data_IF_341139569694
#
_entry.id   IF_341139569694
#
_cell.length_a   1.000
_cell.length_b   1.000
_cell.length_c   1.000
_cell.angle_alpha   90.00
_cell.angle_beta   90.00
_cell.angle_gamma   90.00
#
_symmetry.space_group_name_H-M   'P 1'
#
loop_
_entity.id
_entity.type
_entity.pdbx_description
1 polymer ?
#
# COMPACT_ATOMS: atom_id res chain seq x y z
N UNK A 1 35.94 23.39 -1.69
CA UNK A 1 35.35 22.72 -2.36
C UNK A 1 34.71 21.37 -1.12
N UNK A 2 35.63 21.24 -0.25
CA UNK A 2 35.40 20.71 0.68
C UNK A 2 33.63 20.89 1.67
N UNK A 3 33.67 22.46 1.71
CA UNK A 3 32.02 22.58 2.47
C UNK A 3 31.00 22.24 1.61
N UNK A 4 31.12 22.33 0.60
CA UNK A 4 29.66 21.64 -0.74
C UNK A 4 29.37 20.18 -0.26
N UNK A 5 30.83 19.85 -0.59
CA UNK A 5 30.81 18.11 -0.31
C UNK A 5 30.08 17.46 1.13
N UNK A 6 30.44 18.38 1.75
CA UNK A 6 30.01 18.17 3.70
C UNK A 6 28.46 18.80 3.57
N UNK A 7 27.76 19.54 3.47
CA UNK A 7 26.56 20.00 3.26
C UNK A 7 25.91 19.28 2.12
N UNK A 8 26.37 18.44 1.36
CA UNK A 8 25.51 17.14 0.45
C UNK A 8 25.41 16.32 1.02
N UNK A 9 26.74 15.77 1.65
CA UNK A 9 26.46 14.68 2.63
C UNK A 9 25.93 14.54 3.82
N UNK A 10 25.18 16.09 4.12
CA UNK A 10 24.44 15.56 5.32
C UNK A 10 22.88 15.86 4.73
N UNK A 11 22.88 16.24 3.35
CA UNK A 11 21.62 16.44 2.87
C UNK A 11 20.86 15.23 2.47
N UNK A 12 22.20 14.13 2.12
CA UNK A 12 21.93 12.57 1.66
C UNK A 12 21.26 12.13 2.90
N UNK A 13 22.42 12.25 3.93
CA UNK A 13 21.91 11.71 4.88
C UNK A 13 20.63 11.60 5.69
N UNK A 14 19.91 13.31 5.48
CA UNK A 14 18.89 13.85 5.44
C UNK A 14 18.00 12.26 4.91
N UNK A 15 18.12 12.38 3.54
CA UNK A 15 17.28 12.35 2.74
C UNK A 15 17.32 10.28 2.90
N UNK A 16 18.30 10.27 3.25
CA UNK A 16 18.09 8.74 3.77
C UNK A 16 17.56 8.21 4.95
N UNK A 17 17.30 9.04 5.95
CA UNK A 17 16.54 8.64 6.72
C UNK A 17 15.33 9.16 6.73
N UNK A 18 14.86 10.08 6.21
CA UNK A 18 13.25 10.24 6.07
C UNK A 18 13.12 9.29 4.99
N UNK A 19 13.82 8.68 3.98
CA UNK A 19 12.87 7.39 3.37
C UNK A 19 13.17 6.35 3.92
N UNK A 20 13.88 6.16 4.74
CA UNK A 20 13.84 4.90 6.07
C UNK A 20 12.73 4.71 7.21
N UNK A 21 12.59 6.36 7.43
CA UNK A 21 11.41 6.25 7.99
C UNK A 21 9.92 5.89 7.70
N UNK A 22 10.26 6.40 6.23
CA UNK A 22 8.69 6.23 5.61
C UNK A 22 8.59 5.30 5.45
N UNK A 23 9.36 4.45 4.66
CA UNK A 23 9.28 3.05 4.53
C UNK A 23 8.92 1.97 5.35
N UNK A 24 9.66 2.16 7.04
CA UNK A 24 9.46 2.12 8.55
C UNK A 24 7.96 2.12 8.72
N UNK A 25 7.52 3.24 8.70
CA UNK A 25 6.13 3.56 8.75
C UNK A 25 5.38 2.83 7.84
N UNK A 26 5.31 2.32 6.68
CA UNK A 26 4.76 2.07 5.58
C UNK A 26 4.55 0.28 6.24
N UNK A 27 5.58 -0.22 5.93
CA UNK A 27 5.56 -1.46 6.37
C UNK A 27 5.13 -1.77 7.65
N UNK A 28 5.59 -1.41 8.80
CA UNK A 28 4.87 -1.80 10.22
C UNK A 28 3.25 -1.18 10.26
N UNK A 29 2.98 -0.72 9.98
CA UNK A 29 1.47 -0.67 10.16
C UNK A 29 0.64 -2.10 9.19
N UNK A 30 1.04 -2.35 8.03
CA UNK A 30 0.37 -3.79 7.28
C UNK A 30 0.66 -4.56 8.49
N UNK A 31 2.09 -4.52 8.72
CA UNK A 31 2.67 -5.70 9.70
C UNK A 31 1.41 -6.31 10.96
N UNK A 32 1.43 -4.27 11.76
CA UNK A 32 1.18 -4.95 13.05
C UNK A 32 -0.77 -5.18 13.19
N UNK A 33 -1.29 -4.89 11.65
CA UNK A 33 -2.77 -5.35 11.64
C UNK A 33 -3.63 -6.26 11.15
N UNK A 34 -2.28 -7.23 10.46
CA UNK A 34 -2.46 -8.44 9.87
C UNK A 34 -3.42 -7.88 8.29
N UNK A 35 -3.58 -6.78 8.11
CA UNK A 35 -3.73 -6.11 6.62
C UNK A 35 -2.69 -6.52 5.65
N UNK A 36 -2.97 -6.94 4.73
CA UNK A 36 -1.89 -6.46 3.67
C UNK A 36 -1.04 -5.14 3.62
N UNK A 37 0.62 -5.25 3.44
CA UNK A 37 1.24 -4.30 3.32
C UNK A 37 0.70 -3.27 2.09
N UNK A 38 0.67 -1.92 2.35
CA UNK A 38 0.31 -1.25 1.54
C UNK A 38 -1.61 -0.90 1.04
N UNK A 39 -2.20 -1.91 2.26
CA UNK A 39 -3.88 -2.11 1.64
C UNK A 39 -4.37 -0.79 0.82
N UNK A 40 -3.89 -0.07 2.29
CA UNK A 40 -5.03 1.65 2.14
C UNK A 40 -4.74 2.32 0.56
N UNK A 41 -3.30 2.22 0.40
CA UNK A 41 -2.78 2.68 -1.08
C UNK A 41 -3.55 1.83 -2.53
N UNK A 42 -3.10 0.37 -2.28
CA UNK A 42 -3.76 -0.33 -3.12
C UNK A 42 -4.95 -0.11 -3.58
N UNK A 43 -6.17 0.24 -2.39
CA UNK A 43 -7.19 0.54 -2.69
C UNK A 43 -7.43 1.91 -3.11
N UNK A 44 -6.42 2.97 -2.87
CA UNK A 44 -6.89 4.33 -3.01
C UNK A 44 -7.11 4.35 -4.55
N UNK A 45 -5.61 3.24 -5.19
CA UNK A 45 -5.20 3.48 -6.36
C UNK A 45 -5.82 2.64 -7.25
N UNK A 46 -6.59 1.39 -6.70
CA UNK A 46 -7.79 0.73 -7.76
C UNK A 46 -8.71 1.13 -8.00
N UNK A 47 -9.28 -0.05 -9.35
CA UNK A 47 -10.68 0.87 -9.71
C UNK A 47 -11.71 -0.05 -8.96
N UNK A 48 -13.10 0.48 -9.06
CA UNK A 48 -14.22 -0.23 -8.72
C UNK A 48 -14.70 -1.27 -9.29
N UNK A 49 -15.24 -2.44 -8.38
CA UNK A 49 -15.29 -3.64 -8.92
C UNK A 49 -16.05 -4.34 -8.04
N UNK A 50 -17.35 -5.27 -9.02
CA UNK A 50 -17.80 -6.29 -8.25
C UNK A 50 -17.32 -7.40 -7.72
N UNK A 51 -17.48 -8.33 -6.76
CA UNK A 51 -17.15 -9.35 -6.42
C UNK A 51 -17.78 -10.37 -6.32
N UNK A 52 -17.38 -11.66 -6.69
CA UNK A 52 -18.18 -12.59 -6.15
C UNK A 52 -16.89 -13.96 -5.60
N UNK A 53 -17.43 -14.53 -4.46
CA UNK A 53 -16.68 -15.29 -3.81
C UNK A 53 -16.64 -16.28 -4.00
N UNK A 54 -15.41 -17.34 -3.77
CA UNK A 54 -15.66 -18.68 -3.94
C UNK A 54 -15.96 -19.57 -2.58
N UNK A 55 -16.00 -20.67 -2.47
CA UNK A 55 -16.36 -21.20 -1.53
C UNK A 55 -15.13 -21.29 -0.48
N UNK A 56 -13.96 -20.65 -0.66
CA UNK A 56 -13.78 -20.69 0.63
C UNK A 56 -13.04 -19.55 0.82
N UNK A 57 -12.76 -18.67 1.74
CA UNK A 57 -12.27 -17.80 2.52
C UNK A 57 -11.41 -17.95 3.65
N UNK A 58 -10.29 -17.52 3.92
CA UNK A 58 -9.52 -17.58 5.40
C UNK A 58 -9.49 -16.65 6.17
N UNK A 59 -10.58 -16.71 7.27
CA UNK A 59 -10.51 -15.25 8.41
C UNK A 59 -9.29 -15.96 9.02
N UNK A 60 -9.05 -14.43 9.41
CA UNK A 60 -8.01 -14.18 10.71
C UNK A 60 -7.82 -13.28 11.71
N UNK A 61 -8.15 -13.16 12.59
CA UNK A 61 -7.92 -12.27 13.67
C UNK A 61 -6.46 -12.43 14.72
N UNK A 62 -6.16 -11.24 15.24
CA UNK A 62 -5.22 -11.14 15.76
C UNK A 62 -5.23 -10.37 17.25
N UNK A 63 -5.38 -10.46 18.39
CA UNK A 63 -5.78 -10.22 19.30
C UNK A 63 -7.07 -9.47 19.15
N UNK A 64 -7.27 -8.20 19.40
CA UNK A 64 -8.04 -7.41 19.88
C UNK A 64 -8.84 -6.61 18.61
N UNK A 65 -7.77 -6.78 17.36
CA UNK A 65 -8.46 -6.23 16.32
C UNK A 65 -9.20 -6.62 15.38
N UNK A 66 -9.82 -5.78 14.50
CA UNK A 66 -10.92 -6.38 13.27
C UNK A 66 -10.20 -7.34 12.64
N UNK A 67 -10.94 -8.67 12.21
CA UNK A 67 -10.94 -9.73 11.53
C UNK A 67 -10.68 -9.51 9.78
N UNK A 68 -9.33 -10.07 9.42
CA UNK A 68 -9.14 -10.12 7.73
C UNK A 68 -9.23 -11.06 7.65
N UNK A 69 -9.90 -10.99 6.10
CA UNK A 69 -9.92 -12.49 5.17
C UNK A 69 -9.08 -12.51 4.12
N UNK A 70 -8.62 -13.41 3.88
CA UNK A 70 -8.30 -13.64 2.50
C UNK A 70 -8.60 -14.97 1.58
N UNK A 71 -9.60 -14.36 0.63
CA UNK A 71 -10.76 -15.29 -0.27
C UNK A 71 -9.84 -15.37 -1.36
N UNK A 72 -9.18 -16.40 -1.88
CA UNK A 72 -8.30 -17.01 -2.99
C UNK A 72 -9.50 -17.70 -4.06
N UNK A 73 -9.38 -17.55 -5.44
CA UNK A 73 -9.88 -18.30 -6.58
C UNK A 73 -11.34 -17.22 -6.74
N UNK A 74 -11.21 -15.92 -6.20
CA UNK A 74 -12.10 -14.68 -6.06
C UNK A 74 -12.58 -14.05 -7.42
N UNK A 75 -13.73 -14.57 -7.98
CA UNK A 75 -14.26 -13.73 -9.27
C UNK A 75 -14.54 -11.95 -9.09
N UNK A 76 -13.59 -11.22 -9.70
CA UNK A 76 -14.65 -9.83 -9.99
C UNK A 76 -14.70 -9.37 -11.16
N UNK A 77 -15.33 -8.42 -11.57
CA UNK A 77 -15.21 -7.52 -12.93
C UNK A 77 -14.46 -6.28 -12.66
N UNK A 78 -14.23 -5.49 -13.85
CA UNK A 78 -13.52 -4.56 -13.94
C UNK A 78 -14.17 -4.01 -15.24
N UNK A 79 -14.62 -2.98 -15.60
CA UNK A 79 -14.63 -2.55 -17.39
C UNK A 79 -14.66 -3.69 -18.05
N UNK A 80 -15.96 -4.30 -17.44
CA UNK A 80 -16.64 -5.39 -18.75
C UNK A 80 -15.92 -6.71 -18.31
N UNK A 81 -14.42 -6.76 -18.07
CA UNK A 81 -13.76 -7.75 -18.00
C UNK A 81 -13.99 -9.07 -16.69
N UNK A 82 -14.51 -9.91 -16.95
CA UNK A 82 -13.80 -10.65 -15.44
C UNK A 82 -12.90 -11.39 -14.85
N UNK A 83 -12.00 -11.33 -13.91
CA UNK A 83 -10.86 -11.76 -13.79
C UNK A 83 -11.11 -12.40 -12.20
N UNK A 84 -9.87 -13.42 -12.38
CA UNK A 84 -10.02 -14.01 -11.04
C UNK A 84 -8.65 -14.14 -10.27
N UNK A 85 -8.65 -14.02 -9.05
CA UNK A 85 -7.18 -13.58 -7.99
C UNK A 85 -7.54 -14.07 -6.48
N UNK A 86 -6.99 -12.91 -6.11
CA UNK A 86 -7.12 -12.83 -4.43
C UNK A 86 -7.83 -11.23 -4.11
N UNK A 87 -9.37 -11.49 -3.23
CA UNK A 87 -9.76 -10.83 -2.43
C UNK A 87 -9.12 -10.30 -1.11
N UNK A 88 -8.62 -9.39 -1.04
CA UNK A 88 -8.11 -8.82 0.80
C UNK A 88 -9.42 -8.40 1.32
N UNK A 89 -10.11 -8.30 1.97
CA UNK A 89 -11.04 -7.89 2.82
C UNK A 89 -11.17 -7.87 4.41
N UNK A 90 -12.00 -7.25 5.12
CA UNK A 90 -12.57 -7.16 6.75
C UNK A 90 -13.05 -8.67 6.70
N UNK A 91 -12.95 -9.41 7.75
CA UNK A 91 -14.37 -10.49 8.15
C UNK A 91 -15.32 -10.01 7.95
N UNK A 92 -16.02 -9.19 8.61
CA UNK A 92 -17.55 -8.45 8.93
C UNK A 92 -17.97 -8.44 7.27
N UNK A 93 -17.08 -8.34 5.96
CA UNK A 93 -17.89 -8.21 4.74
C UNK A 93 -17.99 -9.00 4.35
N UNK A 94 -17.57 -10.10 4.69
CA UNK A 94 -17.99 -11.97 4.43
C UNK A 94 -18.59 -12.36 5.34
N UNK A 95 -19.77 -12.96 4.49
CA UNK A 95 -20.90 -13.38 4.82
C UNK A 95 -21.33 -14.81 4.50
N UNK A 96 -21.93 -15.84 5.46
CA UNK A 96 -22.27 -17.07 4.77
C UNK A 96 -23.34 -16.90 4.60
N UNK A 97 -24.18 -17.53 3.33
CA UNK A 97 -25.84 -17.20 3.35
C UNK A 97 -25.75 -18.90 3.82
N UNK A 98 -27.91 -18.57 4.24
CA UNK A 98 -28.40 -20.05 4.27
C UNK A 98 -28.03 -21.17 3.21
N UNK A 99 -27.59 -21.04 2.21
CA UNK A 99 -27.51 -22.34 1.03
C UNK A 99 -25.68 -22.44 1.39
N UNK A 100 -25.39 -22.21 2.60
CA UNK A 100 -23.80 -22.08 2.92
C UNK A 100 -22.66 -21.19 2.04
N UNK A 101 -23.33 -20.54 1.20
CA UNK A 101 -22.16 -19.94 0.36
C UNK A 101 -21.50 -18.47 0.50
N UNK A 102 -20.70 -18.24 0.19
CA UNK A 102 -19.79 -17.29 0.52
C UNK A 102 -20.57 -15.84 0.13
N UNK A 103 -20.39 -14.79 0.54
CA UNK A 103 -21.28 -13.26 0.22
C UNK A 103 -20.58 -12.45 0.71
N UNK A 104 -20.21 -11.38 -0.58
CA UNK A 104 -19.26 -10.29 -0.47
C UNK A 104 -20.22 -9.18 -0.14
N UNK A 105 -20.11 -8.23 1.07
CA UNK A 105 -21.27 -7.60 1.04
C UNK A 105 -20.60 -5.98 0.92
N UNK A 106 -19.15 -5.85 1.38
CA UNK A 106 -18.29 -4.89 1.10
C UNK A 106 -18.28 -3.96 -0.08
N UNK A 107 -17.60 -2.67 -0.42
CA UNK A 107 -17.17 -2.25 -1.31
C UNK A 107 -15.20 -2.68 -1.53
N UNK A 108 -15.40 -2.86 -2.67
CA UNK A 108 -14.49 -3.23 -3.31
C UNK A 108 -13.29 -2.60 -4.47
N UNK A 109 -12.41 -2.80 -4.94
CA UNK A 109 -11.58 -2.22 -5.70
C UNK A 109 -10.30 -2.94 -6.08
N UNK A 110 -10.11 -3.09 -6.91
CA UNK A 110 -9.15 -3.97 -8.00
C UNK A 110 -8.09 -3.28 -8.00
N UNK A 111 -6.82 -3.86 -8.06
CA UNK A 111 -5.20 -3.37 -9.12
C UNK A 111 -4.59 -4.38 -8.63
N UNK A 112 -4.48 -4.98 -10.12
CA UNK A 112 -3.46 -5.77 -11.10
C UNK A 112 -4.25 -6.95 -10.82
N UNK A 113 -4.06 -8.15 -9.90
CA UNK A 113 -4.62 -9.26 -10.18
C UNK A 113 -4.80 -9.73 -8.90
N UNK A 114 -5.24 -8.69 -8.48
CA UNK A 114 -5.87 -8.56 -6.78
C UNK A 114 -6.95 -7.73 -6.83
N UNK A 115 -7.95 -8.34 -5.93
CA UNK A 115 -9.17 -7.25 -4.81
C UNK A 115 -8.62 -7.24 -3.54
N UNK A 116 -9.25 -5.30 -2.86
CA UNK A 116 -8.92 -4.87 -2.02
C UNK A 116 -10.42 -4.48 -1.28
N UNK A 117 -11.11 -5.16 -0.74
CA UNK A 117 -12.47 -4.66 0.13
C UNK A 117 -11.56 -2.92 0.64
N UNK A 118 -12.83 -2.37 1.26
CA UNK A 118 -12.81 -0.99 1.97
C UNK A 118 -11.99 -1.47 3.35
N UNK A 119 -10.71 -0.66 3.29
CA UNK A 119 -9.32 -0.18 4.29
C UNK A 119 -10.21 0.66 5.31
N UNK A 120 -9.73 0.88 6.65
CA UNK A 120 -10.37 2.02 7.66
C UNK A 120 -9.38 2.72 6.77
N UNK A 121 -10.02 4.32 7.33
CA UNK A 121 -9.68 5.51 6.36
C UNK A 121 -8.68 5.60 6.36
N UNK A 122 -7.96 5.60 8.26
CA UNK A 122 -7.01 5.67 8.97
C UNK A 122 -5.77 5.35 8.16
N UNK A 123 -5.95 3.56 7.65
CA UNK A 123 -4.88 3.33 7.29
C UNK A 123 -4.71 3.69 5.98
N UNK A 124 -5.33 3.84 5.20
CA UNK A 124 -5.34 4.87 3.46
C UNK A 124 -4.59 6.16 3.67
N UNK A 125 -4.90 7.07 4.69
CA UNK A 125 -4.31 8.06 5.06
C UNK A 125 -2.84 7.74 5.26
N UNK A 126 -2.18 7.27 6.23
CA UNK A 126 -0.69 6.54 6.98
C UNK A 126 0.00 5.82 5.37
N UNK A 127 -0.76 5.20 4.93
CA UNK A 127 -0.03 4.40 3.49
C UNK A 127 0.23 5.66 2.63
N UNK A 128 -0.55 6.37 1.89
CA UNK A 128 -0.47 7.32 1.17
C UNK A 128 0.51 8.29 1.55
N UNK A 129 0.31 8.68 3.22
CA UNK A 129 1.77 10.17 3.42
C UNK A 129 2.35 9.52 3.69
N UNK A 130 3.16 7.62 3.98
CA UNK A 130 4.23 7.10 3.74
C UNK A 130 4.77 7.08 2.51
N UNK A 131 3.94 6.82 1.69
CA UNK A 131 4.28 6.73 0.14
C UNK A 131 5.12 8.45 -0.37
N UNK A 132 4.01 9.10 -0.01
CA UNK A 132 4.61 10.49 0.06
C UNK A 132 5.83 11.11 0.33
N UNK A 133 6.27 11.03 1.80
CA UNK A 133 7.36 10.78 2.16
C UNK A 133 8.28 10.35 1.52
N UNK A 134 7.90 8.69 1.33
CA UNK A 134 9.14 7.82 0.78
C UNK A 134 9.22 8.77 -0.82
N UNK A 135 8.70 8.82 -1.57
CA UNK A 135 8.63 9.68 -2.70
C UNK A 135 9.64 10.89 -2.99
N UNK A 136 9.07 11.55 -1.67
CA UNK A 136 10.05 13.31 -1.83
C UNK A 136 11.67 12.56 -1.20
N UNK A 137 11.43 11.81 -1.03
CA UNK A 137 12.89 11.32 0.02
C UNK A 137 14.14 11.12 -1.05
N UNK A 138 13.56 9.94 -2.11
CA UNK A 138 14.37 9.45 -3.71
C UNK A 138 14.57 10.93 -4.36
N UNK A 139 13.37 11.48 -4.39
CA UNK A 139 13.59 12.62 -4.79
C UNK A 139 14.82 13.50 -4.92
N UNK A 140 14.93 13.90 -3.09
CA UNK A 140 15.70 14.49 -2.36
C UNK A 140 17.06 14.06 -2.83
N UNK A 141 16.98 12.96 -2.70
CA UNK A 141 18.46 11.48 -3.00
C UNK A 141 19.02 11.62 -4.33
N UNK A 142 18.10 11.98 -5.29
CA UNK A 142 18.43 12.22 -6.81
C UNK A 142 18.77 13.70 -7.09
N UNK A 143 18.29 14.72 -6.72
CA UNK A 143 18.70 15.83 -6.83
C UNK A 143 19.86 15.95 -5.94
N UNK A 144 20.62 15.38 -4.99
CA UNK A 144 21.46 15.88 -4.51
C UNK A 144 23.12 14.60 -4.98
N UNK A 145 22.06 13.20 -5.82
CA UNK A 145 23.13 12.54 -6.99
C UNK A 145 23.51 13.49 -7.84
N UNK A 146 22.46 14.11 -8.95
CA UNK A 146 22.40 15.07 -9.85
C UNK A 146 23.40 16.57 -9.26
N UNK A 147 23.25 16.86 -8.22
CA UNK A 147 24.05 17.77 -8.10
C UNK A 147 25.68 18.20 -7.67
N UNK A 148 25.77 16.47 -7.67
CA UNK A 148 27.73 16.16 -7.59
C UNK A 148 27.58 15.97 -8.91
N UNK A 149 27.02 15.59 -9.55
CA UNK A 149 27.40 15.03 -11.64
C UNK A 149 27.81 16.47 -12.39
N UNK A 150 27.20 17.51 -11.76
CA UNK A 150 27.14 18.93 -12.34
C UNK A 150 28.59 19.51 -12.01
N UNK A 151 29.55 19.60 -13.53
CA UNK A 151 30.44 20.59 -13.21
C UNK A 151 30.44 21.62 -12.67
N UNK A 152 31.36 22.32 -11.68
CA UNK A 152 31.13 22.98 -10.54
C UNK A 152 31.90 24.33 -11.53
N UNK A 153 30.65 25.28 -12.28
CA UNK A 153 30.98 26.26 -12.50
C UNK A 153 31.60 27.21 -11.57
N UNK A 154 33.15 27.17 -11.71
CA UNK A 154 33.65 28.41 -11.23
C UNK A 154 33.69 29.37 -11.76
N UNK A 155 32.71 30.37 -11.00
CA UNK A 155 32.54 31.64 -11.34
C UNK A 155 34.11 32.34 -11.11
N UNK A 156 34.38 32.52 -11.96
CA UNK A 156 35.79 33.37 -11.78
C UNK A 156 35.35 34.49 -11.74
#
# INVERSE_FOLDING_TARGET
>A
MQGRLEKLKQRGGISLFVLAVGLGIFFFVGSASQAPSGWGAAYAAGKPVTVQLSSSCRIETVGDGKSTGKCEGTKWTADGESRTGTLYAYGDDITRSADGALTFTGEAKALGDRAYGRPDTWLTVVHLGALGIAAIGVLALLGSLVSVMLPSRRTA
#
